data_IF_634448271888
#
_entry.id   IF_634448271888
#
_cell.length_a   1.000
_cell.length_b   1.000
_cell.length_c   1.000
_cell.angle_alpha   90.00
_cell.angle_beta   90.00
_cell.angle_gamma   90.00
#
_symmetry.space_group_name_H-M   'P 1'
#
loop_
_entity.id
_entity.type
_entity.pdbx_description
1 polymer ?
#
# COMPACT_ATOMS: atom_id res chain seq x y z
N UNK A 1 -25.46 -11.71 7.78
CA UNK A 1 -24.86 -11.21 8.83
C UNK A 1 -23.61 -9.74 8.07
N UNK A 2 -23.77 -8.41 8.69
CA UNK A 2 -23.47 -7.41 7.86
C UNK A 2 -21.64 -7.63 8.02
N UNK A 3 -20.93 -7.50 7.03
CA UNK A 3 -19.37 -7.74 7.46
C UNK A 3 -19.61 -6.43 8.00
N UNK A 4 -18.42 -6.17 8.89
CA UNK A 4 -18.41 -5.37 9.95
C UNK A 4 -16.96 -4.55 9.03
N UNK A 5 -17.26 -3.69 7.80
CA UNK A 5 -16.85 -3.12 7.37
C UNK A 5 -15.31 -2.45 8.36
N UNK A 6 -14.41 -3.12 8.85
CA UNK A 6 -13.19 -2.63 9.60
C UNK A 6 -12.67 -1.98 8.24
N UNK A 7 -12.11 -0.40 9.20
CA UNK A 7 -11.58 0.35 8.28
C UNK A 7 -10.26 -0.05 7.47
N UNK A 8 -9.83 -0.85 6.71
CA UNK A 8 -8.35 -1.42 6.67
C UNK A 8 -8.46 -0.88 4.96
N UNK A 9 -9.17 -0.43 4.25
CA UNK A 9 -8.85 0.43 3.04
C UNK A 9 -7.80 1.00 2.48
N UNK A 10 -7.57 1.93 3.51
CA UNK A 10 -6.48 2.72 3.34
C UNK A 10 -5.16 1.37 3.32
N UNK A 11 -5.16 0.92 4.70
CA UNK A 11 -3.97 0.09 5.03
C UNK A 11 -3.58 -1.01 3.77
N UNK A 12 -4.67 -1.52 3.11
CA UNK A 12 -4.38 -2.52 1.94
C UNK A 12 -4.15 -1.67 0.52
N UNK A 13 -3.95 -0.58 0.50
CA UNK A 13 -4.02 0.67 -0.17
C UNK A 13 -2.61 1.05 -0.69
N UNK A 14 -1.86 1.40 0.53
CA UNK A 14 -0.47 1.64 0.97
C UNK A 14 0.08 0.17 1.15
N UNK A 15 -0.36 -0.83 1.69
CA UNK A 15 0.67 -2.12 1.41
C UNK A 15 0.81 -2.78 -0.18
N UNK A 16 -0.49 -2.53 -0.88
CA UNK A 16 0.00 -3.05 -2.06
C UNK A 16 0.43 -2.11 -3.15
N UNK A 17 0.43 -0.39 -3.12
CA UNK A 17 1.49 -0.04 -3.90
C UNK A 17 2.85 -0.22 -2.97
N UNK A 18 3.26 0.11 -1.77
CA UNK A 18 4.37 -0.39 -1.31
C UNK A 18 5.08 -1.80 -1.95
N UNK A 19 4.44 -2.86 -1.92
CA UNK A 19 4.74 -4.18 -2.68
C UNK A 19 5.32 -4.35 -3.74
N UNK A 20 4.17 -3.21 -5.27
CA UNK A 20 4.68 -2.84 -6.51
C UNK A 20 6.25 -2.18 -6.59
N UNK A 21 6.41 -1.61 -5.57
CA UNK A 21 7.10 -0.28 -5.16
C UNK A 21 8.57 -1.17 -5.19
N UNK A 22 8.32 -2.27 -3.94
CA UNK A 22 9.44 -2.66 -3.85
C UNK A 22 10.20 -3.83 -4.99
N UNK A 23 9.04 -4.61 -5.70
CA UNK A 23 9.23 -5.51 -6.43
C UNK A 23 10.07 -4.50 -7.97
N UNK A 24 9.87 -2.91 -8.11
CA UNK A 24 10.76 -2.93 -9.21
C UNK A 24 11.53 -1.94 -9.20
N UNK A 25 11.53 -1.45 -7.34
CA UNK A 25 12.51 -0.20 -7.16
C UNK A 25 14.14 -1.29 -7.64
N UNK A 26 14.46 -2.38 -7.53
CA UNK A 26 15.59 -2.58 -7.95
C UNK A 26 15.66 -3.14 -9.48
N UNK A 27 14.65 -2.51 -10.43
CA UNK A 27 14.68 -2.58 -11.67
C UNK A 27 15.55 -1.59 -12.37
N UNK A 28 15.60 -0.93 -11.81
CA UNK A 28 16.43 -0.02 -12.17
C UNK A 28 15.95 1.50 -12.80
N UNK A 29 14.12 1.21 -12.75
CA UNK A 29 13.63 2.50 -13.43
C UNK A 29 13.69 3.39 -11.94
N UNK A 30 13.03 4.31 -12.83
CA UNK A 30 12.78 5.60 -11.97
C UNK A 30 11.43 5.61 -10.82
N UNK A 31 11.22 6.15 -9.99
CA UNK A 31 10.08 6.46 -9.24
C UNK A 31 8.67 7.00 -10.24
N UNK A 32 8.75 8.11 -10.97
CA UNK A 32 7.79 8.33 -12.05
C UNK A 32 7.29 7.20 -12.85
N UNK A 33 8.59 6.25 -13.29
CA UNK A 33 8.39 5.64 -14.37
C UNK A 33 7.52 4.19 -13.12
N UNK A 34 8.14 3.30 -12.68
CA UNK A 34 7.17 2.87 -11.68
C UNK A 34 5.78 3.36 -11.07
N UNK A 35 5.65 4.42 -10.75
CA UNK A 35 3.93 4.93 -10.69
C UNK A 35 3.67 4.69 -11.82
N UNK A 36 4.31 5.24 -13.18
CA UNK A 36 2.95 5.67 -14.31
C UNK A 36 2.71 4.32 -14.96
N UNK A 37 3.94 3.18 -14.43
CA UNK A 37 3.78 1.86 -15.66
C UNK A 37 2.62 0.83 -14.42
N UNK A 38 2.82 0.74 -13.21
CA UNK A 38 2.60 -0.02 -12.36
C UNK A 38 1.32 0.50 -11.60
N UNK A 39 1.83 1.20 -10.65
CA UNK A 39 0.82 2.01 -9.61
C UNK A 39 -0.35 2.82 -10.21
N UNK A 40 -0.52 3.70 -11.55
CA UNK A 40 -1.32 4.19 -11.68
C UNK A 40 -2.21 3.75 -12.24
N UNK A 41 -2.20 3.01 -13.23
CA UNK A 41 -3.49 1.96 -13.79
C UNK A 41 -4.01 1.15 -12.63
N UNK A 42 -3.54 1.05 -12.00
CA UNK A 42 -4.54 0.23 -10.53
C UNK A 42 -4.90 1.16 -9.33
N UNK A 43 -4.50 2.40 -9.02
CA UNK A 43 -4.70 2.94 -8.01
C UNK A 43 -5.37 4.71 -8.22
N UNK A 44 -4.81 4.77 -9.31
CA UNK A 44 -5.25 6.44 -10.09
C UNK A 44 -4.80 7.40 -9.07
N UNK A 45 -4.04 7.24 -8.51
CA UNK A 45 -3.24 8.08 -7.39
C UNK A 45 -2.12 9.23 -8.49
N UNK A 46 -2.09 10.22 -7.27
CA UNK A 46 -0.73 11.78 -7.53
C UNK A 46 0.29 10.97 -7.23
N UNK A 47 1.43 11.33 -7.70
CA UNK A 47 2.48 11.06 -7.21
C UNK A 47 3.30 11.85 -5.80
N UNK A 48 2.35 12.60 -5.14
CA UNK A 48 2.10 13.19 -3.82
C UNK A 48 1.80 11.95 -3.16
N UNK A 49 0.69 11.57 -3.36
CA UNK A 49 -0.01 10.40 -2.53
C UNK A 49 0.99 9.36 -2.93
N UNK A 50 1.56 8.55 -4.07
CA UNK A 50 2.55 8.06 -3.59
C UNK A 50 3.80 7.77 -2.77
N UNK A 51 4.28 9.11 -2.49
CA UNK A 51 5.18 9.33 -2.01
C UNK A 51 4.84 9.18 -0.26
N UNK A 52 3.20 9.80 -0.44
CA UNK A 52 2.57 9.53 1.36
C UNK A 52 2.66 8.05 1.59
N UNK A 53 2.24 7.64 0.39
CA UNK A 53 1.95 5.78 0.99
C UNK A 53 3.20 5.47 1.53
N UNK A 54 4.28 5.41 0.74
CA UNK A 54 5.68 5.51 0.75
C UNK A 54 6.17 5.45 2.42
N UNK A 55 6.17 6.91 2.77
CA UNK A 55 6.48 7.18 4.18
C UNK A 55 5.94 6.59 5.06
N UNK A 56 4.10 6.51 5.02
CA UNK A 56 3.36 5.98 5.92
C UNK A 56 3.49 4.31 6.16
N UNK A 57 4.46 3.86 5.09
CA UNK A 57 4.75 2.42 5.19
C UNK A 57 5.96 2.36 5.95
N UNK A 58 6.61 3.29 6.23
CA UNK A 58 7.69 3.00 7.40
C UNK A 58 7.53 3.62 8.07
N UNK A 59 6.26 4.36 8.47
CA UNK A 59 5.98 4.24 10.02
C UNK A 59 5.83 3.12 10.71
N UNK A 60 6.18 2.86 12.30
CA UNK A 60 5.62 1.86 12.91
C UNK A 60 4.35 1.63 13.68
N UNK A 61 3.63 2.92 13.78
CA UNK A 61 2.44 2.16 14.04
C UNK A 61 1.21 2.22 12.69
N UNK A 62 1.93 1.94 11.56
CA UNK A 62 1.56 1.51 9.87
C UNK A 62 1.51 0.24 10.64
N UNK A 63 2.57 0.09 10.60
CA UNK A 63 3.06 -1.59 10.58
C UNK A 63 2.20 -2.54 11.69
N UNK A 64 1.87 -1.45 12.67
CA UNK A 64 1.11 -2.48 13.81
C UNK A 64 -0.15 -2.56 13.08
N UNK A 65 -1.10 -1.53 13.16
CA UNK A 65 -2.31 -2.01 12.72
C UNK A 65 -2.19 -2.65 11.37
N UNK A 66 -1.48 -2.80 10.19
CA UNK A 66 -1.16 -3.57 9.06
C UNK A 66 -1.25 -5.60 9.75
N UNK A 67 -0.38 -5.48 10.79
CA UNK A 67 -0.09 -6.67 11.57
C UNK A 67 -1.74 -6.97 12.18
N UNK A 68 -2.49 -5.79 12.65
CA UNK A 68 -3.87 -6.30 13.00
C UNK A 68 -4.92 -6.27 12.44
N UNK A 69 -4.74 -6.29 10.98
CA UNK A 69 -5.19 -6.03 9.56
C UNK A 69 -5.23 -7.73 9.31
N UNK A 70 -4.00 -8.19 9.19
CA UNK A 70 -3.41 -9.21 8.39
C UNK A 70 -4.16 -10.42 9.80
N UNK A 71 -3.94 -10.05 11.00
CA UNK A 71 -4.75 -11.30 12.22
C UNK A 71 -6.03 -11.34 11.91
N UNK A 72 -6.93 -10.11 11.67
CA UNK A 72 -7.74 -10.27 12.03
C UNK A 72 -8.48 -11.01 10.28
N UNK A 73 -7.84 -10.84 9.53
CA UNK A 73 -8.23 -11.80 7.67
C UNK A 73 -7.94 -13.00 8.51
N UNK A 74 -6.89 -13.62 8.69
CA UNK A 74 -6.53 -15.16 9.25
C UNK A 74 -7.38 -15.69 9.99
N UNK A 75 -7.75 -14.86 10.79
CA UNK A 75 -9.11 -15.55 11.91
C UNK A 75 -10.26 -15.81 10.91
N UNK A 76 -10.86 -15.61 10.03
CA UNK A 76 -11.72 -15.65 9.30
C UNK A 76 -11.71 -17.30 8.29
#
# INVERSE_FOLDING_TARGET
MKKKCTGFSYINKVRDVNNIYDTYARSGLSNREILRRYIWPKHLISEKTFYNYLNAYADPDFLERLKEMEHSLSIK
#
